data_IF_603847596262
#
_entry.id   IF_603847596262
#
_cell.length_a   1.000
_cell.length_b   1.000
_cell.length_c   1.000
_cell.angle_alpha   90.00
_cell.angle_beta   90.00
_cell.angle_gamma   90.00
#
_symmetry.space_group_name_H-M   'P 1'
#
loop_
_entity.id
_entity.type
_entity.pdbx_description
1 polymer ?
#
# COMPACT_ATOMS: atom_id res chain seq x y z
N UNK A 1 -25.06 -13.24 5.95
CA UNK A 1 -24.40 -12.51 7.00
C UNK A 1 -25.14 -11.09 6.91
N UNK A 2 -25.10 -10.64 8.07
CA UNK A 2 -26.38 -9.30 8.25
C UNK A 2 -25.00 -8.22 7.29
N UNK A 3 -26.27 -7.40 6.74
CA UNK A 3 -25.44 -6.38 6.10
C UNK A 3 -24.91 -5.26 6.87
N UNK A 4 -23.88 -5.27 7.19
CA UNK A 4 -22.61 -4.39 8.36
C UNK A 4 -22.47 -3.33 7.31
N UNK A 5 -23.29 -2.19 7.96
CA UNK A 5 -22.22 -0.55 7.54
C UNK A 5 -21.07 -0.60 8.53
N UNK A 6 -20.18 0.02 7.70
CA UNK A 6 -18.93 0.03 8.55
C UNK A 6 -18.94 2.14 8.76
N UNK A 7 -18.55 2.24 9.86
CA UNK A 7 -18.00 3.98 10.12
C UNK A 7 -17.18 4.19 8.60
N UNK A 8 -16.47 3.94 8.45
CA UNK A 8 -15.37 4.37 7.26
C UNK A 8 -14.46 2.61 7.04
N UNK A 9 -14.44 2.57 5.27
CA UNK A 9 -14.36 2.22 4.63
C UNK A 9 -12.21 2.54 4.03
N UNK A 10 -11.44 1.90 4.20
CA UNK A 10 -10.29 2.63 3.81
C UNK A 10 -9.30 1.68 2.59
N UNK A 11 -9.37 2.76 1.60
CA UNK A 11 -8.69 1.77 -0.09
C UNK A 11 -7.38 1.84 0.07
N UNK A 12 -6.17 0.64 0.56
CA UNK A 12 -5.35 0.70 0.45
C UNK A 12 -4.92 0.50 1.96
N UNK A 13 -3.95 -0.32 2.40
CA UNK A 13 -2.89 -0.74 3.27
C UNK A 13 -1.76 -0.20 3.62
N UNK A 14 -1.19 0.76 2.97
CA UNK A 14 -0.15 1.42 2.67
C UNK A 14 0.00 2.45 4.05
N UNK A 15 1.24 3.26 4.38
CA UNK A 15 1.52 3.68 5.40
C UNK A 15 0.51 5.11 5.99
N UNK A 16 -0.12 5.19 4.76
CA UNK A 16 -1.60 6.42 5.16
C UNK A 16 -2.38 5.85 5.57
N UNK A 17 -3.30 4.63 5.04
CA UNK A 17 -4.40 4.01 5.10
C UNK A 17 -4.32 3.02 6.43
N UNK A 18 -2.83 2.32 7.11
CA UNK A 18 -2.66 1.80 8.35
C UNK A 18 -3.15 2.58 9.20
N UNK A 19 -2.25 4.06 8.95
CA UNK A 19 -2.29 5.43 9.94
C UNK A 19 -3.52 5.85 10.42
N UNK A 20 -4.67 5.66 9.13
CA UNK A 20 -6.14 6.28 9.39
C UNK A 20 -6.58 4.93 9.93
N UNK A 21 -6.59 3.55 9.80
CA UNK A 21 -7.33 2.71 9.96
C UNK A 21 -7.00 2.24 12.16
N UNK A 22 -5.83 2.53 11.93
CA UNK A 22 -5.30 2.45 13.47
C UNK A 22 -5.98 3.36 14.13
N UNK A 23 -5.94 4.85 13.72
CA UNK A 23 -6.63 5.80 14.70
C UNK A 23 -8.05 5.79 14.48
N UNK A 24 -8.65 5.43 13.34
CA UNK A 24 -10.32 4.99 13.56
C UNK A 24 -10.59 3.80 14.35
N UNK A 25 -10.08 3.07 14.41
CA UNK A 25 -9.48 1.61 15.08
C UNK A 25 -9.66 1.84 17.01
N UNK A 26 -9.05 3.00 17.31
CA UNK A 26 -8.76 3.91 18.60
C UNK A 26 -9.71 4.28 18.82
N UNK A 27 -10.10 4.83 18.21
CA UNK A 27 -11.48 5.88 18.41
C UNK A 27 -13.15 4.63 18.43
N UNK A 28 -12.74 3.75 18.11
CA UNK A 28 -13.32 2.67 18.07
C UNK A 28 -14.63 2.76 17.07
N UNK A 29 -14.06 2.92 16.31
CA UNK A 29 -15.39 2.95 14.95
C UNK A 29 -14.60 1.94 13.96
N UNK A 30 -15.60 1.13 13.88
CA UNK A 30 -15.94 0.47 12.61
C UNK A 30 -15.29 0.25 11.52
N UNK A 31 -14.12 0.30 11.48
CA UNK A 31 -13.17 0.30 10.38
C UNK A 31 -12.70 -1.40 9.27
N UNK A 32 -12.92 -1.19 7.75
CA UNK A 32 -12.37 -2.00 6.79
C UNK A 32 -11.75 -1.63 5.80
N UNK A 33 -10.52 -2.18 5.96
CA UNK A 33 -9.13 -1.52 5.17
C UNK A 33 -9.25 -2.53 4.22
N UNK A 34 -8.75 -2.50 3.06
CA UNK A 34 -8.81 -3.21 1.45
C UNK A 34 -6.96 -2.98 1.36
N UNK A 35 -6.64 -4.25 0.80
CA UNK A 35 -5.16 -3.85 0.16
C UNK A 35 -4.84 -5.24 -0.88
N UNK A 36 -4.30 -4.75 -1.88
CA UNK A 36 -4.05 -6.12 -2.50
C UNK A 36 -1.86 -6.46 -2.91
N UNK A 37 -1.42 -6.09 -1.87
CA UNK A 37 0.06 -6.46 -1.54
C UNK A 37 0.69 -6.19 -2.53
N UNK A 38 0.77 -4.93 -3.20
CA UNK A 38 1.25 -4.16 -4.22
C UNK A 38 2.08 -2.83 -3.69
N UNK A 39 2.85 -2.59 -2.65
CA UNK A 39 3.05 -1.61 -2.15
C UNK A 39 4.04 -0.97 -2.72
N UNK A 40 3.78 0.66 -3.20
CA UNK A 40 5.07 1.12 -3.97
C UNK A 40 6.67 1.43 -4.05
N UNK A 41 6.81 1.46 -2.75
CA UNK A 41 8.43 0.85 -2.46
C UNK A 41 9.00 -0.28 -2.08
N UNK A 42 7.91 -1.25 -2.86
CA UNK A 42 8.39 -2.82 -2.32
C UNK A 42 9.63 -3.64 -3.21
N UNK A 43 10.45 -2.47 -3.90
CA UNK A 43 12.01 -2.69 -4.12
C UNK A 43 12.86 -2.06 -3.35
N UNK A 44 12.57 -0.81 -2.31
CA UNK A 44 13.33 -0.49 -1.84
C UNK A 44 13.80 -1.39 -0.62
N UNK A 45 15.40 -1.36 -0.58
CA UNK A 45 16.12 -2.16 0.98
C UNK A 45 15.82 -1.24 2.13
N UNK A 46 14.88 -0.51 2.38
CA UNK A 46 15.37 0.21 3.54
C UNK A 46 14.43 1.34 3.35
N UNK A 47 13.47 1.70 4.62
CA UNK A 47 12.15 2.70 4.84
C UNK A 47 13.38 3.67 5.76
N UNK A 48 14.54 5.12 5.27
CA UNK A 48 14.34 6.30 5.21
C UNK A 48 13.61 7.23 5.52
N UNK A 49 14.40 8.31 6.60
CA UNK A 49 13.17 9.67 7.04
C UNK A 49 11.96 8.88 7.52
N UNK A 50 12.20 7.89 8.32
CA UNK A 50 10.48 7.49 8.54
C UNK A 50 10.94 7.82 10.74
N UNK A 51 10.75 8.31 11.10
CA UNK A 51 11.43 8.73 12.34
C UNK A 51 11.12 7.13 13.46
N UNK A 52 12.08 7.03 14.07
CA UNK A 52 12.27 5.56 14.76
C UNK A 52 11.85 4.52 14.11
N UNK A 53 12.18 4.46 12.63
CA UNK A 53 12.00 3.00 11.84
C UNK A 53 13.11 3.38 10.73
N UNK A 54 14.61 3.93 11.03
CA UNK A 54 15.07 4.16 9.67
C UNK A 54 15.41 2.56 9.51
N UNK A 55 15.31 2.13 8.37
CA UNK A 55 16.09 1.00 7.34
C UNK A 55 15.16 -0.43 7.68
N UNK A 56 14.16 -0.22 8.37
CA UNK A 56 13.07 -0.83 8.32
C UNK A 56 12.90 -1.31 7.01
N UNK A 57 12.30 -2.97 6.56
CA UNK A 57 12.07 -3.37 5.37
C UNK A 57 10.84 -3.10 5.29
N UNK A 58 10.18 -2.04 3.61
CA UNK A 58 8.42 -1.78 3.75
C UNK A 58 7.71 -3.09 3.91
N UNK A 59 8.32 -4.28 3.88
CA UNK A 59 7.26 -5.11 4.52
C UNK A 59 7.07 -5.19 5.56
N UNK A 60 8.21 -5.72 6.95
CA UNK A 60 8.00 -5.44 8.18
C UNK A 60 7.69 -4.35 8.76
N UNK A 61 7.52 -2.78 8.56
CA UNK A 61 6.29 -1.71 8.54
C UNK A 61 5.17 -2.22 8.26
N UNK A 62 5.23 -2.78 7.28
CA UNK A 62 3.31 -2.75 6.92
C UNK A 62 3.19 -3.60 7.53
N UNK A 63 3.49 -5.13 8.19
CA UNK A 63 3.40 -6.05 9.12
C UNK A 63 3.20 -5.82 10.39
N UNK A 64 3.67 -5.01 11.09
CA UNK A 64 4.21 -3.63 12.27
C UNK A 64 2.56 -3.48 11.71
N UNK A 65 2.18 -2.36 11.28
CA UNK A 65 1.17 -1.58 11.37
C UNK A 65 -0.46 -2.37 11.05
N UNK A 66 -0.34 -3.31 10.03
CA UNK A 66 -1.54 -4.72 10.10
C UNK A 66 -1.62 -4.71 10.95
N UNK A 67 -0.77 -5.63 12.07
CA UNK A 67 -0.74 -6.06 13.65
C UNK A 67 -1.41 -5.15 14.66
N UNK A 68 -0.81 -3.40 14.36
CA UNK A 68 -1.50 -2.35 15.17
C UNK A 68 -2.91 -2.11 14.82
N UNK A 69 -3.50 -2.25 13.90
CA UNK A 69 -4.67 -2.12 13.45
C UNK A 69 -5.96 -3.18 14.34
N UNK A 70 -4.89 -4.20 13.71
CA UNK A 70 -6.08 -5.96 13.81
C UNK A 70 -6.13 -5.57 15.28
N UNK A 71 -4.76 -5.28 16.42
CA UNK A 71 -4.93 -5.52 17.78
C UNK A 71 -5.91 -4.61 18.29
N UNK A 72 -6.30 -3.51 17.49
CA UNK A 72 -7.15 -2.36 17.96
C UNK A 72 -8.80 -2.45 17.43
N UNK A 73 -9.08 -3.56 16.96
CA UNK A 73 -10.06 -4.27 16.48
C UNK A 73 -10.58 -4.03 14.97
N UNK A 74 -9.54 -2.82 14.28
CA UNK A 74 -9.93 -2.74 12.88
C UNK A 74 -9.62 -3.70 11.77
N UNK A 75 -10.48 -3.89 10.92
CA UNK A 75 -10.19 -4.97 9.95
C UNK A 75 -9.65 -4.82 8.80
N UNK A 76 -9.07 -6.20 8.26
CA UNK A 76 -8.12 -5.43 7.08
C UNK A 76 -8.27 -7.17 6.27
N UNK A 77 -8.24 -7.06 5.12
CA UNK A 77 -8.71 -8.06 4.30
C UNK A 77 -7.99 -7.45 3.05
N UNK A 78 -7.20 -8.95 2.15
CA UNK A 78 -6.55 -8.69 1.09
C UNK A 78 -8.04 -8.85 -0.28
N UNK A 79 -8.02 -7.48 -1.04
CA UNK A 79 -8.94 -7.38 -2.15
C UNK A 79 -9.00 -6.28 -2.96
N UNK A 80 -9.29 -6.31 -3.99
CA UNK A 80 -8.73 -5.54 -5.29
C UNK A 80 -10.08 -4.27 -4.77
N UNK A 81 -10.01 -3.40 -4.17
CA UNK A 81 -11.91 -2.54 -4.97
C UNK A 81 -11.51 -2.16 -6.70
N UNK A 82 -12.49 -2.16 -6.98
CA UNK A 82 -13.06 -2.29 -8.47
C UNK A 82 -13.92 -1.03 -8.42
N UNK A 83 -14.19 -0.90 -7.45
CA UNK A 83 -15.99 0.67 -7.79
C UNK A 83 -15.91 0.94 -6.42
N UNK A 84 -16.68 2.30 -6.47
CA UNK A 84 -16.93 3.01 -5.46
C UNK A 84 -18.06 3.97 -5.66
N UNK A 85 -19.25 3.70 -5.41
CA UNK A 85 -20.67 4.68 -5.68
C UNK A 85 -21.06 5.10 -4.18
N UNK A 86 -21.11 6.70 -4.40
CA UNK A 86 -22.64 7.36 -3.73
C UNK A 86 -23.88 6.62 -4.11
N UNK A 87 -24.54 5.64 -2.76
CA UNK A 87 -25.58 5.10 -2.85
C UNK A 87 -27.15 5.94 -2.10
N UNK A 88 -26.22 6.95 -0.98
CA UNK A 88 -27.44 8.16 -0.50
C UNK A 88 -26.09 8.81 -0.06
N UNK A 89 -26.60 9.83 0.85
CA UNK A 89 -26.21 11.24 1.07
C UNK A 89 -25.13 10.88 2.13
N UNK A 90 -25.14 9.96 2.72
CA UNK A 90 -23.70 9.72 3.61
C UNK A 90 -23.81 8.13 3.52
N UNK A 91 -23.20 7.54 2.58
CA UNK A 91 -23.34 5.94 2.39
C UNK A 91 -22.86 5.73 1.09
N UNK A 92 -21.36 5.38 1.11
CA UNK A 92 -21.16 4.77 0.09
C UNK A 92 -21.10 2.88 -0.13
N UNK A 93 -20.86 2.35 -1.13
CA UNK A 93 -21.02 1.37 -1.60
C UNK A 93 -19.63 0.77 -2.43
N UNK A 94 -18.68 -0.19 -1.57
CA UNK A 94 -17.64 -0.46 -2.18
C UNK A 94 -17.72 -1.83 -2.77
N UNK A 95 -17.51 -2.07 -4.34
CA UNK A 95 -17.06 -3.47 -4.56
C UNK A 95 -15.77 -4.06 -4.95
N UNK A 96 -15.89 -4.89 -4.31
CA UNK A 96 -14.24 -5.46 -4.33
C UNK A 96 -14.43 -6.97 -6.08
N UNK A 97 -13.04 -7.39 -6.11
CA UNK A 97 -13.22 -7.60 -7.68
C UNK A 97 -11.52 -8.19 -7.89
N UNK A 98 -11.54 -8.93 -9.46
CA UNK A 98 -10.32 -9.10 -9.52
C UNK A 98 -10.12 -8.47 -11.20
N UNK A 99 -10.99 -7.31 -11.37
CA UNK A 99 -11.33 -6.61 -12.63
C UNK A 99 -12.02 -7.18 -13.78
N UNK A 100 -12.49 -8.51 -13.66
CA UNK A 100 -13.26 -9.52 -14.21
C UNK A 100 -14.27 -10.27 -13.66
N UNK A 101 -14.37 -10.23 -12.56
CA UNK A 101 -15.32 -10.89 -11.55
C UNK A 101 -15.74 -9.85 -10.90
N UNK A 102 -16.48 -9.49 -10.17
CA UNK A 102 -17.68 -8.46 -9.25
C UNK A 102 -17.29 -9.92 -8.16
N UNK A 103 -16.35 -9.26 -7.42
CA UNK A 103 -16.57 -9.69 -5.82
C UNK A 103 -17.81 -9.40 -5.41
N UNK A 104 -17.47 -8.94 -3.61
CA UNK A 104 -17.96 -8.68 -2.64
C UNK A 104 -18.96 -7.13 -2.75
N UNK A 105 -19.43 -6.98 -1.84
CA UNK A 105 -20.15 -5.50 -1.70
C UNK A 105 -19.97 -5.47 -0.29
N UNK A 106 -19.14 -3.84 0.20
CA UNK A 106 -19.25 -3.38 1.36
C UNK A 106 -20.16 -1.93 1.42
N UNK A 107 -20.69 -1.58 2.74
CA UNK A 107 -21.55 -0.39 2.75
C UNK A 107 -20.17 0.53 4.34
N UNK A 108 -20.33 1.99 3.79
CA UNK A 108 -19.63 2.94 4.90
C UNK A 108 -20.21 4.06 4.80
N UNK A 109 -20.56 4.94 6.03
CA UNK A 109 -20.55 6.33 5.86
C UNK A 109 -19.35 6.92 5.35
N UNK A 110 -18.17 6.94 5.98
CA UNK A 110 -17.21 7.48 4.89
C UNK A 110 -15.69 6.53 4.26
N UNK A 111 -15.15 7.24 3.23
CA UNK A 111 -14.23 6.35 3.04
C UNK A 111 -13.55 6.90 2.52
N UNK A 112 -12.07 6.53 2.87
CA UNK A 112 -10.72 7.09 2.79
C UNK A 112 -10.23 6.61 1.61
N UNK A 113 -9.30 7.00 0.50
CA UNK A 113 -9.18 6.39 -0.64
C UNK A 113 -7.01 7.07 -0.32
N UNK A 114 -6.43 6.02 -0.34
CA UNK A 114 -5.00 5.60 0.36
C UNK A 114 -4.45 4.75 -0.69
N UNK A 115 -4.84 4.86 -1.81
CA UNK A 115 -4.27 3.69 -2.64
C UNK A 115 -3.05 3.86 -3.53
N UNK A 116 -2.18 5.49 -2.99
CA UNK A 116 -1.21 5.25 -3.39
C UNK A 116 -0.97 5.79 -4.81
N UNK A 117 0.10 5.44 -6.41
CA UNK A 117 0.33 6.10 -7.07
C UNK A 117 1.69 5.06 -7.75
N UNK A 118 1.22 4.75 -8.84
CA UNK A 118 2.09 3.79 -9.36
C UNK A 118 3.31 4.68 -10.59
N UNK A 119 4.38 4.39 -10.23
CA UNK A 119 5.59 5.05 -11.30
C UNK A 119 5.24 4.44 -12.77
N UNK A 120 5.44 5.30 -13.31
CA UNK A 120 5.89 5.53 -15.11
C UNK A 120 6.73 5.20 -15.17
N UNK A 121 7.47 3.72 -15.49
CA UNK A 121 9.09 3.82 -15.71
C UNK A 121 9.25 3.81 -17.13
N UNK A 122 10.44 4.38 -17.74
CA UNK A 122 11.13 4.64 -18.89
C UNK A 122 10.96 3.30 -19.86
N UNK A 123 10.50 2.73 -20.91
CA UNK A 123 10.49 1.77 -21.59
C UNK A 123 11.91 1.37 -21.96
N UNK A 124 12.70 1.35 -21.71
CA UNK A 124 14.25 0.81 -21.92
C UNK A 124 14.20 -0.17 -21.15
N UNK A 125 15.57 -1.18 -22.46
CA UNK A 125 16.70 -2.52 -21.59
C UNK A 125 16.94 -1.99 -20.08
N UNK A 126 16.76 -3.09 -19.36
CA UNK A 126 17.10 -2.89 -17.97
C UNK A 126 16.61 -1.67 -16.92
N UNK A 127 15.80 -1.45 -17.55
CA UNK A 127 15.34 -0.14 -16.07
C UNK A 127 14.66 -1.00 -15.05
N UNK A 128 13.80 -1.94 -15.13
CA UNK A 128 13.29 -2.87 -14.56
C UNK A 128 14.31 -3.68 -13.26
N UNK A 129 15.48 -3.91 -13.88
CA UNK A 129 16.57 -5.32 -13.64
C UNK A 129 17.08 -4.26 -11.98
N UNK A 130 17.15 -2.50 -12.63
CA UNK A 130 17.64 -1.73 -11.62
C UNK A 130 16.97 -0.78 -11.17
N UNK A 131 15.57 -0.91 -10.82
CA UNK A 131 15.05 -0.45 -10.24
C UNK A 131 14.89 -0.52 -8.89
N UNK A 132 15.32 0.43 -7.28
CA UNK A 132 15.15 0.27 -6.43
C UNK A 132 16.28 -0.62 -6.21
N UNK A 133 17.58 -0.88 -6.78
CA UNK A 133 18.61 -1.67 -6.55
C UNK A 133 19.62 -0.30 -6.84
N UNK A 134 19.91 0.24 -8.35
CA UNK A 134 21.21 1.79 -8.20
C UNK A 134 20.36 2.37 -9.02
N UNK A 135 19.12 2.27 -9.66
CA UNK A 135 18.09 3.57 -10.47
C UNK A 135 17.07 3.80 -9.10
N UNK A 136 17.53 4.90 -8.55
CA UNK A 136 16.38 5.17 -7.42
C UNK A 136 15.29 6.52 -7.92
N UNK A 137 14.43 6.56 -7.70
CA UNK A 137 13.10 8.30 -8.24
C UNK A 137 13.64 8.97 -7.02
N UNK A 138 13.71 8.89 -5.44
CA UNK A 138 13.80 9.55 -4.73
C UNK A 138 15.21 9.71 -3.89
N UNK A 139 16.09 11.19 -4.35
CA UNK A 139 16.83 11.20 -3.75
C UNK A 139 17.13 11.34 -2.31
N UNK A 140 16.00 11.61 -1.66
CA UNK A 140 15.76 11.73 0.07
C UNK A 140 15.68 10.58 0.92
N UNK A 141 15.49 9.67 -0.16
CA UNK A 141 14.84 8.00 0.31
C UNK A 141 16.40 6.98 0.23
N UNK A 142 16.91 7.32 -0.55
CA UNK A 142 18.24 6.02 -1.34
C UNK A 142 19.43 6.81 -1.43
N UNK A 143 19.31 8.35 -1.41
CA UNK A 143 20.50 8.52 -1.85
C UNK A 143 21.64 9.31 -0.63
N UNK A 144 21.53 8.96 0.49
CA UNK A 144 22.97 8.58 1.78
C UNK A 144 23.43 7.26 1.73
N UNK A 145 22.74 6.66 0.91
CA UNK A 145 22.67 4.95 1.08
C UNK A 145 24.24 4.71 -0.24
N UNK A 146 23.61 5.42 -1.30
CA UNK A 146 24.47 5.07 -2.76
C UNK A 146 25.79 6.22 -3.23
N UNK A 147 25.68 6.89 -1.78
CA UNK A 147 26.70 7.89 -2.15
C UNK A 147 28.42 7.65 -2.50
N UNK A 148 28.64 6.48 -1.98
CA UNK A 148 29.74 6.30 -2.28
C UNK A 148 30.06 4.50 -3.17
N UNK A 149 28.96 4.50 -3.62
CA UNK A 149 28.88 3.88 -4.93
C UNK A 149 29.73 3.99 -6.18
N UNK A 150 30.83 3.31 -6.19
CA UNK A 150 31.75 3.66 -7.78
C UNK A 150 30.95 3.65 -8.81
N UNK A 151 29.91 4.59 -9.36
CA UNK A 151 28.96 5.23 -10.41
C UNK A 151 27.96 3.45 -10.76
N UNK A 152 26.62 4.37 -11.13
CA UNK A 152 25.49 3.46 -10.97
C UNK A 152 25.46 2.30 -11.97
N UNK A 153 26.20 1.52 -12.35
CA UNK A 153 26.44 0.79 -13.48
C UNK A 153 27.03 -0.01 -12.88
N UNK A 154 27.92 0.03 -11.92
CA UNK A 154 29.00 -1.17 -11.24
C UNK A 154 28.58 -2.58 -10.92
N UNK A 155 27.15 -2.03 -10.40
CA UNK A 155 26.50 -3.40 -9.57
C UNK A 155 25.37 -3.86 -10.79
N UNK A 156 25.88 -5.34 -11.09
CA UNK A 156 25.92 -6.13 -12.17
C UNK A 156 24.05 -6.85 -11.83
N UNK A 157 23.89 -7.10 -10.19
CA UNK A 157 23.01 -7.73 -9.71
C UNK A 157 21.63 -7.38 -9.97
N UNK A 158 20.77 -7.94 -10.58
CA UNK A 158 19.75 -7.95 -11.44
C UNK A 158 18.63 -8.61 -10.20
N UNK A 159 17.57 -7.39 -10.11
CA UNK A 159 16.48 -7.57 -9.22
C UNK A 159 15.84 -9.47 -9.61
N UNK A 160 15.62 -10.04 -8.43
CA UNK A 160 14.57 -11.01 -8.44
C UNK A 160 13.25 -10.42 -9.01
N UNK A 161 12.37 -11.65 -9.77
CA UNK A 161 11.26 -11.68 -10.48
C UNK A 161 10.35 -11.51 -9.39
N UNK A 162 9.54 -10.35 -9.22
CA UNK A 162 8.11 -10.38 -8.63
C UNK A 162 7.34 -9.95 -9.68
N UNK A 163 6.25 -10.96 -9.81
CA UNK A 163 4.98 -10.69 -10.42
C UNK A 163 4.27 -9.65 -9.88
N UNK A 164 3.89 -8.36 -10.25
CA UNK A 164 2.69 -7.61 -10.38
C UNK A 164 1.71 -8.05 -10.32
N UNK A 165 0.43 -8.25 -9.34
CA UNK A 165 -0.46 -8.33 -9.72
C UNK A 165 -1.83 -6.99 -10.41
N UNK A 166 -1.47 -6.42 -11.21
CA UNK A 166 -2.39 -5.39 -11.20
C UNK A 166 -3.90 -5.91 -11.03
N UNK A 167 -4.42 -4.65 -9.69
CA UNK A 167 -6.08 -3.81 -9.61
C UNK A 167 -5.52 -3.03 -10.97
#
# INVERSE_FOLDING_TARGET
MSEQIYDCIVVGAGPAGLSASLFLARYRRRVLTFHHNSPRNIYSHGVHGFLGHHGIMPTELLERGRKEVTDHGGLIVEGCVTKVERIADDLFRVSTGDGKIVGQSFEAHRLILATGLRDLTPDCPGFTDFYGLSVHHCPDCDGFEVRTSASPCSDTAKRPSASRSTC
#
